data_IF_680013627474
#
_entry.id   IF_680013627474
#
_cell.length_a   1.000
_cell.length_b   1.000
_cell.length_c   1.000
_cell.angle_alpha   90.00
_cell.angle_beta   90.00
_cell.angle_gamma   90.00
#
_symmetry.space_group_name_H-M   'P 1'
#
loop_
_entity.id
_entity.type
_entity.pdbx_description
1 polymer ?
#
# COMPACT_ATOMS: atom_id res chain seq x y z
N UNK A 1 15.99 19.46 16.57
CA UNK A 1 14.72 20.04 15.51
C UNK A 1 15.32 19.34 13.75
N UNK A 2 16.23 19.16 13.81
CA UNK A 2 16.77 18.70 11.85
C UNK A 2 16.15 17.06 12.11
N UNK A 3 15.57 16.54 12.53
CA UNK A 3 14.88 14.90 12.23
C UNK A 3 13.40 15.61 11.39
N UNK A 4 12.94 15.94 12.17
CA UNK A 4 11.25 16.33 11.70
C UNK A 4 11.21 17.09 10.55
N UNK A 5 12.75 17.90 10.27
CA UNK A 5 12.34 18.67 9.02
C UNK A 5 12.83 17.50 7.79
N UNK A 6 13.64 16.94 8.44
CA UNK A 6 14.39 15.62 7.18
C UNK A 6 13.58 14.33 7.02
N UNK A 7 12.55 14.74 7.61
CA UNK A 7 11.14 13.36 7.89
C UNK A 7 10.31 14.04 6.42
N UNK A 8 10.06 15.17 6.74
CA UNK A 8 9.10 15.76 5.89
C UNK A 8 9.62 16.45 4.66
N UNK A 9 10.77 16.84 4.62
CA UNK A 9 11.62 17.01 2.89
C UNK A 9 11.53 15.56 2.58
N UNK A 10 11.97 14.56 3.15
CA UNK A 10 11.68 12.90 2.45
C UNK A 10 10.61 12.76 2.23
N UNK A 11 9.20 12.84 2.87
CA UNK A 11 8.21 12.96 2.15
C UNK A 11 7.73 13.44 0.75
N UNK A 12 7.97 14.81 1.19
CA UNK A 12 8.19 15.73 0.17
C UNK A 12 8.50 15.46 -1.39
N UNK A 13 9.94 15.46 -1.01
CA UNK A 13 10.30 14.41 -2.24
C UNK A 13 9.60 12.97 -2.82
N UNK A 14 9.73 12.29 -1.95
CA UNK A 14 9.03 11.25 -2.47
C UNK A 14 7.57 11.52 -3.34
N UNK A 15 7.16 12.65 -2.92
CA UNK A 15 5.49 12.55 -3.19
C UNK A 15 5.69 13.50 -4.87
N UNK A 16 6.77 14.29 -4.87
CA UNK A 16 7.44 14.92 -5.77
C UNK A 16 7.66 13.95 -7.33
N UNK A 17 8.36 13.14 -6.53
CA UNK A 17 8.78 12.05 -7.76
C UNK A 17 7.72 10.97 -8.49
N UNK A 18 6.95 10.88 -7.10
CA UNK A 18 6.03 10.01 -7.82
C UNK A 18 4.76 10.82 -8.40
N UNK A 19 4.79 12.25 -8.91
CA UNK A 19 4.00 12.95 -9.63
C UNK A 19 4.70 12.94 -10.64
N UNK A 20 5.86 13.24 -11.14
CA UNK A 20 6.69 13.41 -11.76
C UNK A 20 6.75 12.25 -12.55
N UNK A 21 7.10 11.04 -12.55
CA UNK A 21 7.04 9.74 -12.77
C UNK A 21 6.03 9.00 -13.07
N UNK A 22 4.74 9.55 -12.52
CA UNK A 22 3.84 9.34 -13.45
C UNK A 22 3.42 10.38 -14.33
N UNK A 23 3.83 11.47 -14.49
CA UNK A 23 3.56 12.20 -16.04
C UNK A 23 4.78 11.87 -16.75
N UNK A 24 5.73 11.65 -16.37
CA UNK A 24 6.93 11.07 -17.55
C UNK A 24 6.47 9.70 -18.24
N UNK A 25 6.09 8.95 -17.31
CA UNK A 25 5.42 7.82 -17.78
C UNK A 25 4.21 7.80 -18.98
N UNK A 26 3.48 8.39 -18.60
CA UNK A 26 2.54 8.83 -19.26
C UNK A 26 2.59 9.68 -20.98
N UNK A 27 3.58 10.41 -20.52
CA UNK A 27 4.09 11.26 -22.18
C UNK A 27 4.95 10.03 -22.97
N UNK A 28 5.97 9.18 -22.50
CA UNK A 28 6.42 8.40 -22.48
C UNK A 28 5.34 7.02 -23.39
N UNK A 29 4.31 6.83 -22.59
CA UNK A 29 3.11 5.72 -22.96
C UNK A 29 2.79 6.17 -24.40
N UNK A 30 2.47 7.79 -24.85
CA UNK A 30 1.82 8.43 -25.50
C UNK A 30 2.41 8.64 -26.86
N UNK A 31 4.01 8.64 -26.49
CA UNK A 31 4.90 8.65 -27.57
C UNK A 31 5.04 7.41 -28.07
N UNK A 32 5.91 6.34 -27.21
CA UNK A 32 5.85 5.31 -27.74
C UNK A 32 4.96 3.75 -28.17
N UNK A 33 3.20 3.76 -27.57
CA UNK A 33 2.80 3.24 -27.86
C UNK A 33 1.99 3.25 -29.12
N UNK A 34 1.37 2.77 -29.62
CA UNK A 34 0.38 3.02 -30.68
C UNK A 34 -0.94 2.92 -29.64
N UNK A 35 -2.03 3.47 -30.17
CA UNK A 35 -3.45 3.40 -30.04
C UNK A 35 -3.97 2.15 -29.43
N UNK A 36 -4.00 1.09 -30.12
CA UNK A 36 -4.00 -0.25 -29.34
C UNK A 36 -3.76 -0.70 -27.92
N UNK A 37 -2.25 -0.45 -28.29
CA UNK A 37 -1.23 -0.66 -26.41
C UNK A 37 -1.31 0.36 -26.21
N UNK A 38 -1.64 1.31 -25.99
CA UNK A 38 -2.20 2.21 -25.31
C UNK A 38 -3.51 1.61 -24.10
N UNK A 39 -4.39 1.58 -24.97
CA UNK A 39 -5.88 0.93 -24.62
C UNK A 39 -5.46 -0.79 -23.53
N UNK A 40 -4.30 -1.11 -24.20
CA UNK A 40 -4.39 -2.36 -22.89
C UNK A 40 -3.43 -1.94 -21.68
N UNK A 41 -2.51 -1.35 -21.97
CA UNK A 41 -2.00 -0.41 -20.53
C UNK A 41 -2.39 0.51 -20.09
N UNK A 42 -3.70 0.98 -20.13
CA UNK A 42 -4.52 1.91 -19.18
C UNK A 42 -5.86 1.04 -18.66
N UNK A 43 -6.23 -0.22 -19.68
CA UNK A 43 -7.05 -1.31 -18.80
C UNK A 43 -6.03 -1.75 -18.24
N UNK A 44 -4.78 -2.29 -18.44
CA UNK A 44 -4.33 -3.34 -16.87
C UNK A 44 -3.93 -2.27 -15.51
N UNK A 45 -3.51 -1.34 -15.91
CA UNK A 45 -3.31 -0.26 -15.06
C UNK A 45 -4.34 -0.14 -14.28
N UNK A 46 -5.67 0.14 -14.74
CA UNK A 46 -7.19 0.19 -14.33
C UNK A 46 -7.13 -0.68 -13.02
N UNK A 47 -7.25 -2.75 -14.05
CA UNK A 47 -7.49 -3.67 -13.10
C UNK A 47 -6.05 -3.57 -12.09
N UNK A 48 -4.89 -3.72 -11.97
CA UNK A 48 -4.18 -3.54 -10.96
C UNK A 48 -4.55 -2.47 -10.35
N UNK A 49 -4.89 -1.03 -10.51
CA UNK A 49 -5.11 -0.19 -9.37
C UNK A 49 -6.50 -0.63 -8.17
N UNK A 50 -7.01 -1.60 -8.65
CA UNK A 50 -8.55 -2.71 -7.81
C UNK A 50 -7.77 -2.82 -6.26
N UNK A 51 -6.47 -3.26 -6.25
CA UNK A 51 -5.69 -3.68 -4.89
C UNK A 51 -5.71 -2.79 -3.96
N UNK A 52 -6.13 -1.14 -4.58
CA UNK A 52 -5.85 -0.33 -3.42
C UNK A 52 -7.58 -0.39 -2.70
N UNK A 53 -8.41 -0.87 -3.71
CA UNK A 53 -10.24 -1.05 -3.37
C UNK A 53 -9.71 -1.89 -2.00
N UNK A 54 -9.72 -3.02 -2.70
CA UNK A 54 -9.06 -3.91 -1.76
C UNK A 54 -8.59 -3.90 -0.07
N UNK A 55 -7.69 -2.43 -0.27
CA UNK A 55 -7.41 -2.63 0.79
C UNK A 55 -7.80 -1.75 2.14
N UNK A 56 -9.07 -1.35 1.45
CA UNK A 56 -9.98 -0.39 2.20
C UNK A 56 -9.58 0.68 2.83
N UNK A 57 -8.45 1.10 3.10
CA UNK A 57 -8.09 2.12 3.86
C UNK A 57 -7.96 1.16 5.26
N UNK A 58 -7.82 0.01 5.12
CA UNK A 58 -6.99 -0.81 6.28
C UNK A 58 -6.04 -0.25 6.70
N UNK A 59 -4.87 -0.24 5.95
CA UNK A 59 -3.15 -0.05 6.50
C UNK A 59 -3.43 1.64 6.92
N UNK A 60 -4.26 2.45 6.92
CA UNK A 60 -4.39 3.64 7.26
C UNK A 60 -4.53 3.27 8.67
N UNK A 61 -5.95 2.58 9.06
CA UNK A 61 -6.69 2.18 10.18
C UNK A 61 -5.51 1.73 11.10
N UNK A 62 -4.77 0.66 10.55
CA UNK A 62 -3.95 -0.15 11.06
C UNK A 62 -2.82 0.78 11.74
N UNK A 63 -2.29 1.85 10.98
CA UNK A 63 -0.76 3.07 11.62
C UNK A 63 -1.78 3.82 12.35
N UNK A 64 -2.71 4.15 12.40
CA UNK A 64 -3.44 5.00 13.22
C UNK A 64 -3.34 4.28 14.86
N UNK A 65 -4.05 2.99 14.24
CA UNK A 65 -4.17 2.30 16.15
C UNK A 65 -2.69 1.31 16.90
N UNK A 66 -1.84 1.33 15.85
CA UNK A 66 -0.86 1.00 16.03
C UNK A 66 0.64 1.85 17.21
N UNK A 67 0.24 3.12 16.06
CA UNK A 67 0.94 4.62 16.78
C UNK A 67 0.36 4.82 18.28
N UNK A 68 -1.41 4.45 18.21
CA UNK A 68 -1.58 4.24 19.89
C UNK A 68 -1.16 3.14 20.54
N UNK A 69 -1.79 2.09 20.46
CA UNK A 69 -1.16 0.93 21.29
C UNK A 69 0.41 0.92 21.41
N UNK A 70 1.09 1.44 20.23
CA UNK A 70 2.92 1.55 20.49
C UNK A 70 3.17 2.41 21.20
N UNK A 71 2.52 3.39 21.79
CA UNK A 71 2.94 4.49 23.02
C UNK A 71 3.52 4.16 24.23
N UNK A 72 3.24 2.81 24.91
CA UNK A 72 3.96 2.11 25.90
C UNK A 72 4.64 0.78 25.66
N UNK A 73 4.76 0.55 24.03
CA UNK A 73 5.65 -0.54 23.99
C UNK A 73 7.14 0.11 23.05
N UNK A 74 8.38 -0.68 23.73
CA UNK A 74 9.23 -0.36 22.68
C UNK A 74 9.89 -1.93 21.82
N UNK A 75 10.57 -1.86 20.95
CA UNK A 75 11.17 -2.69 20.14
C UNK A 75 12.53 -3.52 21.29
N UNK A 76 12.42 -4.65 21.52
CA UNK A 76 13.70 -5.09 21.74
C UNK A 76 14.46 -5.43 20.98
N UNK A 77 16.14 -5.37 21.16
CA UNK A 77 17.25 -6.18 20.24
C UNK A 77 16.84 -7.40 19.50
N UNK A 78 15.68 -8.26 20.09
CA UNK A 78 15.59 -9.37 19.13
C UNK A 78 14.03 -9.57 18.60
N UNK A 79 14.03 -7.70 18.18
CA UNK A 79 12.86 -7.43 17.54
C UNK A 79 11.88 -8.22 17.97
N UNK A 80 11.47 -7.96 19.06
CA UNK A 80 10.24 -8.77 19.77
C UNK A 80 9.68 -7.02 20.26
N UNK A 81 8.33 -7.25 20.67
CA UNK A 81 7.46 -5.75 21.14
C UNK A 81 7.58 -6.01 22.90
N UNK A 82 8.23 -5.03 23.27
CA UNK A 82 8.01 -5.83 24.83
C UNK A 82 7.41 -4.26 25.70
N UNK A 83 6.49 -4.24 27.16
CA UNK A 83 5.77 -3.28 27.56
C UNK A 83 4.70 -3.65 27.80
N UNK A 84 3.78 -2.73 28.35
CA UNK A 84 2.54 -3.28 29.21
C UNK A 84 1.54 -3.47 28.22
N UNK A 85 1.62 -3.52 27.08
CA UNK A 85 0.79 -2.98 25.79
C UNK A 85 1.40 -4.59 24.90
N UNK A 86 2.11 -5.30 24.80
CA UNK A 86 2.71 -6.29 24.38
C UNK A 86 1.65 -6.87 23.74
N UNK A 87 1.15 -7.60 24.40
CA UNK A 87 -0.27 -8.78 23.86
C UNK A 87 -0.77 -8.18 23.41
N UNK A 88 -1.34 -6.99 23.25
CA UNK A 88 -2.63 -6.30 22.61
C UNK A 88 -1.33 -5.93 20.70
N UNK A 89 -0.42 -5.26 21.17
CA UNK A 89 0.37 -5.44 19.83
C UNK A 89 0.44 -6.43 18.85
N UNK A 90 1.09 -7.65 19.71
CA UNK A 90 0.79 -8.99 19.17
C UNK A 90 -0.36 -9.84 18.37
N UNK A 91 -1.53 -9.61 19.26
CA UNK A 91 -3.17 -9.38 18.76
C UNK A 91 -3.51 -8.72 17.84
N UNK A 92 -3.10 -7.69 17.63
CA UNK A 92 -3.10 -6.38 16.33
C UNK A 92 -2.24 -6.87 14.99
N UNK A 93 -1.31 -7.03 15.22
CA UNK A 93 -0.33 -7.72 14.21
C UNK A 93 -0.94 -9.50 13.50
N UNK A 94 -1.69 -10.00 14.27
CA UNK A 94 -2.26 -11.41 14.21
C UNK A 94 -3.84 -10.80 13.30
N UNK A 95 -4.41 -10.38 14.00
CA UNK A 95 -5.62 -9.68 13.12
C UNK A 95 -5.45 -8.68 12.00
N UNK A 96 -4.78 -8.18 11.75
CA UNK A 96 -4.41 -7.07 10.66
C UNK A 96 -3.73 -8.43 9.49
N UNK A 97 -2.84 -9.19 9.87
CA UNK A 97 -2.49 -10.59 8.54
C UNK A 97 -3.66 -11.07 8.67
N UNK A 98 -4.61 -11.30 9.52
CA UNK A 98 -5.46 -12.26 8.83
C UNK A 98 -6.51 -11.78 7.53
N UNK A 99 -6.73 -10.67 8.22
CA UNK A 99 -7.82 -9.43 7.23
C UNK A 99 -7.16 -9.33 5.60
N UNK A 100 -5.76 -9.11 5.99
CA UNK A 100 -4.89 -9.01 4.63
C UNK A 100 -5.17 -10.19 3.80
N UNK A 101 -5.00 -11.08 4.61
CA UNK A 101 -5.49 -12.65 3.50
C UNK A 101 -6.49 -12.58 3.04
N UNK A 102 -8.01 -12.83 3.29
CA UNK A 102 -9.16 -12.36 3.57
C UNK A 102 -9.05 -11.34 1.89
N UNK A 103 -8.58 -10.08 2.30
CA UNK A 103 -8.50 -9.20 1.05
C UNK A 103 -7.70 -9.78 0.07
N UNK A 104 -7.04 -10.45 -0.06
CA UNK A 104 -6.14 -11.13 -0.87
C UNK A 104 -6.40 -11.94 -1.72
N UNK A 105 -7.37 -13.09 -0.93
CA UNK A 105 -8.21 -13.93 -1.26
C UNK A 105 -9.37 -13.63 -2.28
N UNK A 106 -10.01 -12.12 -1.38
CA UNK A 106 -10.94 -11.44 -2.36
C UNK A 106 -10.65 -10.90 -3.82
N UNK A 107 -9.45 -10.20 -4.09
CA UNK A 107 -8.69 -9.38 -5.03
C UNK A 107 -8.85 -11.07 -5.93
N UNK A 108 -8.38 -11.93 -5.63
CA UNK A 108 -7.80 -12.72 -6.38
C UNK A 108 -8.86 -13.98 -7.03
N UNK A 109 -9.74 -14.55 -6.01
CA UNK A 109 -11.03 -14.49 -6.83
C UNK A 109 -12.08 -13.31 -7.50
N UNK A 110 -11.80 -12.47 -7.46
CA UNK A 110 -12.47 -10.94 -8.55
C UNK A 110 -11.53 -10.94 -9.61
N UNK A 111 -10.57 -11.16 -9.69
CA UNK A 111 -9.56 -10.49 -10.52
C UNK A 111 -9.02 -11.86 -11.54
N UNK A 112 -9.14 -13.23 -11.33
CA UNK A 112 -8.92 -14.07 -12.14
C UNK A 112 -9.90 -14.46 -12.91
N UNK A 113 -11.15 -14.45 -12.65
CA UNK A 113 -12.27 -14.62 -13.26
C UNK A 113 -12.34 -13.54 -14.51
N UNK A 114 -12.22 -12.43 -13.46
CA UNK A 114 -12.32 -10.94 -14.18
C UNK A 114 -11.51 -11.47 -15.64
N UNK A 115 -9.90 -11.37 -15.28
CA UNK A 115 -8.93 -11.66 -16.50
C UNK A 115 -9.30 -12.43 -17.61
N UNK A 116 -9.67 -13.82 -16.87
CA UNK A 116 -9.97 -14.73 -17.85
C UNK A 116 -11.09 -14.15 -18.89
N UNK A 117 -12.15 -13.68 -18.15
CA UNK A 117 -13.22 -13.22 -19.23
C UNK A 117 -13.22 -12.06 -20.69
N UNK A 118 -12.25 -11.02 -19.86
CA UNK A 118 -12.18 -10.18 -20.59
C UNK A 118 -10.33 -9.80 -21.75
N UNK A 119 -9.82 -10.90 -21.25
CA UNK A 119 -8.60 -10.98 -21.73
C UNK A 119 -8.00 -12.25 -21.93
#
# INVERSE_FOLDING_TARGET
MSLFTLDLMVILLLRLWQASAGLITTLLAVHFLSAEEQGWYYSFLSVASLYNLFDLGLSTVLVQISAHGFSRAHWNKHNRVEGENQAYCQALIGRAGHWYVIMAALFWIILLPGGYLFF
#
